data_IF_509161820194
#
_entry.id   IF_509161820194
#
_cell.length_a   1.000
_cell.length_b   1.000
_cell.length_c   1.000
_cell.angle_alpha   90.00
_cell.angle_beta   90.00
_cell.angle_gamma   90.00
#
_symmetry.space_group_name_H-M   'P 1'
#
loop_
_entity.id
_entity.type
_entity.pdbx_description
1 polymer ?
#
# COMPACT_ATOMS: atom_id res chain seq x y z
N UNK A 1 12.27 15.85 10.46
CA UNK A 1 13.04 14.75 10.52
C UNK A 1 14.98 15.34 10.19
N UNK A 2 14.83 15.89 8.90
CA UNK A 2 16.48 16.26 8.76
C UNK A 2 17.03 17.56 9.36
N UNK A 3 16.32 18.27 9.46
CA UNK A 3 16.79 18.93 9.97
C UNK A 3 16.71 19.14 11.74
N UNK A 4 16.53 18.49 12.24
CA UNK A 4 16.58 17.99 13.99
C UNK A 4 17.48 16.72 14.07
N UNK A 5 18.04 16.49 12.46
CA UNK A 5 18.80 15.19 12.62
C UNK A 5 17.82 13.62 13.44
N UNK A 6 16.79 14.19 13.46
CA UNK A 6 16.11 12.71 14.31
C UNK A 6 15.97 11.42 12.66
N UNK A 7 16.45 10.23 13.78
CA UNK A 7 15.65 9.35 12.88
C UNK A 7 14.03 9.17 12.44
N UNK A 8 13.61 8.05 11.90
CA UNK A 8 12.54 8.74 11.21
C UNK A 8 11.67 7.58 10.09
N UNK A 9 10.53 7.29 9.99
CA UNK A 9 9.45 6.06 9.62
C UNK A 9 8.83 7.46 8.38
N UNK A 10 8.42 6.69 7.38
CA UNK A 10 7.67 7.96 6.28
C UNK A 10 6.91 6.63 5.74
N UNK A 11 5.51 6.17 5.84
CA UNK A 11 5.08 5.37 5.05
C UNK A 11 3.78 5.94 4.19
N UNK A 12 4.11 5.54 2.97
CA UNK A 12 3.10 5.83 2.04
C UNK A 12 2.07 5.96 1.64
N UNK A 13 0.83 5.76 1.14
CA UNK A 13 -0.17 5.02 0.63
C UNK A 13 -0.29 4.60 -0.57
N UNK A 14 0.30 3.55 -0.74
CA UNK A 14 -0.09 3.25 -2.49
C UNK A 14 -1.15 2.38 -2.90
N UNK A 15 -1.30 0.94 -3.43
CA UNK A 15 -2.89 0.56 -4.15
C UNK A 15 -2.20 -0.68 -4.93
N UNK A 16 -2.95 -1.79 -4.76
CA UNK A 16 -2.42 -2.62 -5.61
C UNK A 16 -2.19 -2.38 -7.05
N UNK A 17 -3.11 -1.73 -7.56
CA UNK A 17 -3.20 -0.75 -9.01
C UNK A 17 -1.83 -0.06 -9.00
N UNK A 18 -0.69 -0.36 -8.04
CA UNK A 18 0.82 0.41 -8.29
C UNK A 18 1.36 -0.99 -8.95
N UNK A 19 1.01 -1.86 -8.99
CA UNK A 19 1.56 -3.27 -9.12
C UNK A 19 1.43 -3.47 -10.42
N UNK A 20 0.01 -3.06 -10.94
CA UNK A 20 -0.77 -4.23 -11.81
C UNK A 20 -1.37 -2.78 -12.52
N UNK A 21 -1.66 -2.81 -13.89
CA UNK A 21 -2.58 -1.45 -14.21
C UNK A 21 -4.01 -2.02 -14.18
N UNK A 22 -4.79 -0.97 -14.49
CA UNK A 22 -6.81 -0.85 -14.92
C UNK A 22 -7.11 -0.02 -15.53
N UNK A 23 -7.60 -0.80 -16.42
CA UNK A 23 -8.24 -0.26 -17.35
C UNK A 23 -9.67 0.90 -17.44
N UNK A 24 -10.03 0.65 -16.04
CA UNK A 24 -10.82 1.48 -15.37
C UNK A 24 -10.45 2.56 -14.88
N UNK A 25 -9.55 2.50 -14.33
CA UNK A 25 -8.80 3.80 -13.52
C UNK A 25 -7.53 4.25 -14.06
N UNK A 26 -7.59 3.99 -15.03
CA UNK A 26 -5.90 4.18 -15.71
C UNK A 26 -4.89 5.35 -14.89
N UNK A 27 -5.86 6.91 -14.80
CA UNK A 27 -5.29 7.49 -13.91
C UNK A 27 -5.14 7.51 -12.59
N UNK A 28 -5.79 6.65 -12.08
CA UNK A 28 -5.12 6.06 -10.43
C UNK A 28 -4.38 5.17 -10.50
N UNK A 29 -4.10 4.00 -11.29
CA UNK A 29 -3.42 2.99 -11.55
C UNK A 29 -1.55 4.03 -11.88
N UNK A 30 -1.90 4.97 -12.77
CA UNK A 30 -0.67 5.69 -12.49
C UNK A 30 -0.36 6.42 -11.51
N UNK A 31 -0.87 7.22 -10.87
CA UNK A 31 -0.79 8.20 -9.44
C UNK A 31 -0.14 7.53 -8.25
N UNK A 32 -0.98 5.78 -8.45
CA UNK A 32 -0.18 5.40 -7.35
C UNK A 32 1.07 4.35 -7.74
N UNK A 33 1.67 3.96 -8.98
CA UNK A 33 2.65 3.76 -9.22
C UNK A 33 3.70 5.18 -9.40
N UNK A 34 3.17 6.08 -9.27
CA UNK A 34 4.24 7.11 -9.05
C UNK A 34 4.67 7.27 -7.46
N UNK A 35 3.63 6.65 -6.28
CA UNK A 35 4.22 6.39 -4.98
C UNK A 35 4.87 5.55 -5.07
N UNK A 36 4.95 5.01 -5.70
CA UNK A 36 5.93 3.46 -5.49
C UNK A 36 7.21 4.35 -6.02
N UNK A 37 7.51 4.37 -7.25
CA UNK A 37 8.88 5.12 -7.21
C UNK A 37 9.60 6.77 -6.98
N UNK A 38 8.44 7.26 -5.74
CA UNK A 38 8.49 7.73 -4.97
C UNK A 38 9.07 7.78 -3.28
N UNK A 39 8.61 6.57 -3.37
CA UNK A 39 9.47 5.36 -2.13
C UNK A 39 10.67 5.30 -2.33
N UNK A 40 10.74 4.26 -3.13
CA UNK A 40 12.12 4.10 -3.99
C UNK A 40 13.22 5.17 -3.60
N UNK A 41 12.91 6.29 -4.51
CA UNK A 41 13.74 7.61 -4.48
C UNK A 41 14.42 7.86 -2.75
N UNK A 42 13.06 8.40 -2.60
CA UNK A 42 12.91 8.52 -0.92
C UNK A 42 14.07 7.84 -0.44
N UNK A 43 13.77 6.17 -0.21
CA UNK A 43 14.52 5.20 0.36
C UNK A 43 15.71 6.03 0.69
N UNK A 44 16.33 5.75 -0.95
CA UNK A 44 17.93 5.87 -1.28
C UNK A 44 18.44 7.08 -0.80
N UNK A 45 17.53 8.38 -1.05
CA UNK A 45 17.69 9.70 -0.57
C UNK A 45 18.30 9.59 1.09
N UNK A 46 17.36 9.06 1.50
CA UNK A 46 16.98 9.25 2.89
C UNK A 46 17.65 8.02 4.25
N UNK A 47 18.03 6.86 3.39
CA UNK A 47 18.59 6.02 4.23
C UNK A 47 19.78 6.50 5.30
N UNK A 48 20.80 6.98 4.79
CA UNK A 48 22.33 7.56 5.25
C UNK A 48 21.80 8.05 6.20
N UNK A 49 20.63 8.82 6.48
CA UNK A 49 20.34 9.46 7.44
C UNK A 49 18.79 8.86 8.70
N UNK A 50 19.11 7.23 8.47
CA UNK A 50 18.48 6.69 9.19
C UNK A 50 16.82 7.09 9.56
N UNK A 51 16.13 7.64 7.95
CA UNK A 51 14.58 7.69 7.89
C UNK A 51 14.65 6.56 7.05
N UNK A 52 13.47 5.70 7.11
CA UNK A 52 13.46 4.73 6.33
C UNK A 52 11.75 4.92 5.59
N UNK A 53 11.79 4.79 4.17
CA UNK A 53 10.79 5.08 3.37
C UNK A 53 10.38 3.83 2.75
N UNK A 54 8.90 3.34 2.71
CA UNK A 54 8.06 1.99 2.74
C UNK A 54 6.42 2.65 1.98
N UNK A 55 6.18 2.11 1.42
CA UNK A 55 4.58 2.02 1.27
C UNK A 55 4.18 0.90 1.36
N UNK A 56 2.34 0.76 1.71
CA UNK A 56 1.51 0.01 1.77
C UNK A 56 0.61 -0.14 0.61
N UNK A 57 0.44 -1.17 0.26
CA UNK A 57 -0.30 -1.45 -1.12
C UNK A 57 -1.74 -2.46 -0.85
N UNK A 58 -2.63 -1.30 -0.53
CA UNK A 58 -4.07 -2.07 0.28
C UNK A 58 -4.61 -2.72 -1.56
N UNK A 59 -5.44 -3.67 -1.37
CA UNK A 59 -6.50 -4.33 -1.59
C UNK A 59 -7.89 -4.04 -2.33
N UNK A 60 -8.22 -4.59 -1.95
CA UNK A 60 -10.38 -4.39 -1.79
C UNK A 60 -10.73 -4.08 -0.61
N UNK A 61 -10.22 -3.11 0.12
CA UNK A 61 -10.72 -2.86 1.61
C UNK A 61 -12.18 -1.57 1.76
N UNK A 62 -12.75 -2.35 2.79
CA UNK A 62 -14.02 -2.06 2.70
C UNK A 62 -14.03 -0.46 3.52
N UNK A 63 -14.62 0.54 2.67
CA UNK A 63 -14.60 2.32 2.92
C UNK A 63 -15.93 2.29 2.67
N UNK A 64 -16.40 4.03 2.43
CA UNK A 64 -17.24 4.65 1.81
C UNK A 64 -16.65 5.04 0.55
N UNK A 65 -15.44 5.00 -0.08
CA UNK A 65 -15.28 4.89 -1.47
C UNK A 65 -15.34 3.61 -2.12
N UNK A 66 -15.33 2.68 -1.65
CA UNK A 66 -15.70 1.19 -2.23
C UNK A 66 -17.15 0.80 -1.89
N UNK A 67 -17.88 1.80 -1.48
CA UNK A 67 -19.79 1.46 -0.93
C UNK A 67 -20.08 0.85 -2.68
N UNK A 68 -19.84 1.59 -3.12
CA UNK A 68 -20.74 1.52 -4.63
C UNK A 68 -19.98 0.19 -5.42
N UNK A 69 -19.16 -0.22 -5.62
CA UNK A 69 -18.76 -1.24 -6.04
C UNK A 69 -18.56 -2.59 -5.38
N UNK A 70 -18.89 -2.80 -3.86
CA UNK A 70 -19.49 -3.74 -3.23
C UNK A 70 -20.80 -3.79 -3.20
N UNK A 71 -21.51 -2.82 -3.84
CA UNK A 71 -23.36 -3.04 -4.19
C UNK A 71 -23.55 -3.22 -5.66
N UNK A 72 -22.33 -3.49 -6.10
CA UNK A 72 -22.31 -3.85 -8.07
C UNK A 72 -21.90 -5.12 -8.36
N UNK A 73 -22.27 -5.67 -9.40
CA UNK A 73 -21.87 -6.80 -9.88
C UNK A 73 -20.50 -7.26 -9.73
N UNK A 74 -19.54 -6.20 -9.97
CA UNK A 74 -18.18 -6.78 -9.67
C UNK A 74 -17.76 -7.01 -8.24
N UNK A 75 -18.52 -7.06 -7.32
CA UNK A 75 -18.51 -7.31 -6.27
C UNK A 75 -17.90 -8.87 -6.41
N UNK A 76 -18.99 -9.87 -6.84
CA UNK A 76 -18.53 -11.27 -6.64
C UNK A 76 -17.21 -11.41 -7.80
N UNK A 77 -16.86 -10.78 -8.93
CA UNK A 77 -15.74 -10.82 -9.39
C UNK A 77 -14.53 -10.81 -8.76
N UNK A 78 -14.78 -9.55 -7.80
CA UNK A 78 -13.45 -9.61 -6.64
C UNK A 78 -13.43 -10.56 -5.54
N UNK A 79 -14.42 -10.97 -5.13
CA UNK A 79 -14.56 -11.51 -3.77
C UNK A 79 -13.67 -13.45 -4.78
N UNK A 80 -14.17 -13.60 -5.87
CA UNK A 80 -13.80 -14.99 -6.68
C UNK A 80 -11.80 -14.88 -6.74
N UNK A 81 -11.70 -13.46 -6.99
CA UNK A 81 -10.18 -13.11 -7.39
C UNK A 81 -9.28 -13.52 -6.00
N UNK A 82 -9.99 -13.08 -5.26
CA UNK A 82 -9.03 -12.55 -3.90
C UNK A 82 -9.12 -14.10 -3.34
N UNK A 83 -7.81 -14.69 -3.03
CA UNK A 83 -7.54 -16.05 -2.47
C UNK A 83 -8.06 -15.88 -1.03
N UNK A 84 -8.63 -14.91 -0.11
CA UNK A 84 -9.21 -14.69 1.49
C UNK A 84 -10.63 -14.77 1.39
N UNK A 85 -10.98 -14.63 -0.26
CA UNK A 85 -12.74 -14.83 -0.64
C UNK A 85 -13.69 -13.96 0.40
N UNK A 86 -12.51 -12.64 0.32
CA UNK A 86 -13.71 -11.60 0.80
C UNK A 86 -12.72 -9.88 0.79
N UNK A 87 -13.96 -8.80 0.88
CA UNK A 87 -12.78 -7.82 1.20
C UNK A 87 -12.00 -7.53 2.45
N UNK A 88 -11.25 -6.98 2.33
CA UNK A 88 -10.31 -6.57 3.67
C UNK A 88 -11.12 -5.32 4.58
N UNK A 89 -10.63 -5.33 5.54
CA UNK A 89 -11.58 -4.24 6.58
C UNK A 89 -10.46 -3.29 6.95
N UNK A 90 -10.86 -1.86 6.82
CA UNK A 90 -9.90 -0.85 7.31
C UNK A 90 -8.83 -1.21 8.56
N UNK A 91 -9.40 -2.28 9.60
CA UNK A 91 -8.60 -2.43 10.41
C UNK A 91 -7.19 -3.33 10.65
N UNK A 92 -7.73 -3.71 9.37
CA UNK A 92 -6.56 -4.49 9.13
C UNK A 92 -5.37 -4.03 8.47
N UNK A 93 -5.39 -3.04 8.01
CA UNK A 93 -4.21 -1.73 7.16
C UNK A 93 -3.40 -1.57 8.58
N UNK A 94 -3.93 -1.53 9.43
CA UNK A 94 -3.35 -1.13 11.31
C UNK A 94 -1.86 -1.90 11.35
N UNK A 95 -2.00 -3.42 11.14
CA UNK A 95 -1.09 -3.94 12.12
C UNK A 95 0.43 -4.10 10.67
N UNK A 96 0.31 -3.86 9.63
CA UNK A 96 1.16 -3.77 8.76
C UNK A 96 1.82 -1.78 8.83
N UNK A 97 1.06 -0.95 9.02
CA UNK A 97 1.26 0.47 9.41
C UNK A 97 2.33 0.73 10.88
N UNK A 98 1.75 -0.07 11.96
CA UNK A 98 2.31 -0.64 12.95
C UNK A 98 3.85 -0.93 13.02
N UNK A 99 3.97 -2.44 12.52
CA UNK A 99 4.80 -2.83 11.60
C UNK A 99 6.23 -1.81 11.27
N UNK A 100 5.40 -0.94 10.15
CA UNK A 100 6.25 -0.14 9.26
C UNK A 100 6.91 0.69 10.17
N UNK A 101 6.39 1.13 11.19
CA UNK A 101 6.29 2.61 11.87
C UNK A 101 7.72 2.31 13.01
N UNK A 102 7.60 0.32 13.29
CA UNK A 102 8.24 0.22 14.54
C UNK A 102 9.62 -0.09 14.00
N UNK A 103 10.62 -0.54 15.32
CA UNK A 103 11.68 -0.89 15.28
C UNK A 103 11.94 -2.09 14.10
N UNK A 104 11.41 -2.92 14.61
CA UNK A 104 11.57 -4.04 13.95
C UNK A 104 11.35 -3.70 11.92
N UNK A 105 10.91 -2.65 11.89
CA UNK A 105 11.10 -2.06 10.69
C UNK A 105 12.79 -1.23 10.08
N UNK A 106 13.30 -1.59 11.18
CA UNK A 106 14.40 -0.36 10.88
C UNK A 106 15.75 -0.51 9.95
N UNK A 107 15.42 -2.28 9.25
CA UNK A 107 16.48 -2.13 8.23
C UNK A 107 15.00 -2.57 7.08
N UNK A 108 14.13 -2.43 6.60
CA UNK A 108 13.23 -1.98 5.32
C UNK A 108 13.22 -0.86 5.60
N UNK A 109 13.80 -0.59 4.12
CA UNK A 109 13.53 0.81 2.84
C UNK A 109 13.31 0.44 2.06
N UNK A 110 12.17 1.43 1.30
CA UNK A 110 12.13 1.34 -0.51
C UNK A 110 11.29 -0.27 -1.06
N UNK A 111 10.39 -0.84 0.38
CA UNK A 111 9.53 -2.13 -0.02
C UNK A 111 8.12 -1.37 -0.29
N UNK A 112 7.49 -2.13 -0.88
CA UNK A 112 5.85 -1.82 -1.38
C UNK A 112 5.35 -3.18 -0.66
N UNK A 113 4.42 -3.27 0.72
CA UNK A 113 3.71 -4.10 0.83
C UNK A 113 2.68 -3.74 0.97
N UNK A 114 2.15 -5.18 0.38
CA UNK A 114 0.78 -5.59 -0.30
C UNK A 114 0.13 -6.11 1.14
N UNK A 115 -1.11 -5.45 1.32
CA UNK A 115 -2.40 -5.94 2.24
C UNK A 115 -3.10 -6.06 1.88
N UNK A 116 -3.46 -7.29 0.67
CA UNK A 116 -4.89 -7.55 -0.44
C UNK A 116 -5.62 -8.72 -0.11
N UNK A 117 -5.03 -9.47 0.85
CA UNK A 117 -5.90 -10.95 0.97
C UNK A 117 -5.49 -11.99 0.00
N UNK A 118 -3.93 -11.61 -0.76
CA UNK A 118 -3.50 -12.73 -2.18
C UNK A 118 -3.96 -11.96 -3.62
N UNK A 119 -4.70 -11.12 -3.08
CA UNK A 119 -5.56 -10.54 -5.13
C UNK A 119 -4.31 -10.06 -5.76
N UNK A 120 -3.10 -9.57 -5.27
CA UNK A 120 -2.11 -9.59 -6.43
C UNK A 120 -0.98 -10.40 -7.02
N UNK A 121 -1.12 -11.27 -5.95
CA UNK A 121 -0.31 -13.13 -6.46
C UNK A 121 -1.24 -13.76 -7.13
N UNK A 122 -2.18 -13.78 -7.61
CA UNK A 122 -3.12 -14.61 -8.28
C UNK A 122 -3.86 -14.03 -9.89
#
# INVERSE_FOLDING_TARGET
MIKRKSAGKIINLASMYSIFGSGLVPSYSAAKGAIVQLTKSLAIELAPRNIQVNAIAPGWIETDMTAAVRSSPMNDEIIARTPAKRWGRADEIIGATVFLASRGADFITGATLPVDGGYSVY
#
